data_IF_845732353028
#
_entry.id   IF_845732353028
#
_cell.length_a   1.000
_cell.length_b   1.000
_cell.length_c   1.000
_cell.angle_alpha   90.00
_cell.angle_beta   90.00
_cell.angle_gamma   90.00
#
_symmetry.space_group_name_H-M   'P 1'
#
loop_
_entity.id
_entity.type
_entity.pdbx_description
1 polymer ?
#
# COMPACT_ATOMS: atom_id res chain seq x y z
N UNK A 1 -74.41 -29.85 -66.15
CA UNK A 1 -72.74 -30.67 -65.87
C UNK A 1 -71.83 -29.10 -65.64
N UNK A 2 -72.30 -28.15 -64.95
CA UNK A 2 -71.80 -27.25 -64.07
C UNK A 2 -71.52 -27.35 -62.87
N UNK A 3 -71.54 -27.94 -62.35
CA UNK A 3 -71.93 -28.04 -60.56
C UNK A 3 -70.82 -29.04 -60.21
N UNK A 4 -70.20 -30.02 -61.33
CA UNK A 4 -69.38 -31.28 -60.33
C UNK A 4 -67.54 -30.51 -60.30
N UNK A 5 -67.54 -29.51 -61.44
CA UNK A 5 -66.23 -29.15 -60.95
C UNK A 5 -65.92 -27.94 -59.60
N UNK A 6 -66.62 -27.41 -59.25
CA UNK A 6 -66.54 -26.66 -57.81
C UNK A 6 -66.66 -27.40 -56.57
N UNK A 7 -66.58 -28.58 -56.77
CA UNK A 7 -66.42 -29.53 -55.27
C UNK A 7 -64.82 -30.17 -54.98
N UNK A 8 -64.21 -30.30 -55.82
CA UNK A 8 -63.02 -31.01 -56.03
C UNK A 8 -61.66 -29.76 -55.38
N UNK A 9 -62.06 -28.00 -55.74
CA UNK A 9 -61.06 -26.92 -55.74
C UNK A 9 -60.92 -26.91 -54.04
N UNK A 10 -62.26 -27.13 -53.10
CA UNK A 10 -62.45 -27.12 -51.85
C UNK A 10 -61.73 -28.30 -51.02
N UNK A 11 -61.19 -29.22 -51.08
CA UNK A 11 -60.41 -30.14 -50.43
C UNK A 11 -59.36 -30.02 -50.64
N UNK A 12 -58.46 -29.15 -51.37
CA UNK A 12 -57.28 -29.31 -51.60
C UNK A 12 -56.27 -28.07 -50.49
N UNK A 13 -57.24 -27.02 -50.20
CA UNK A 13 -56.84 -25.90 -49.47
C UNK A 13 -56.88 -26.38 -47.80
N UNK A 14 -57.57 -27.42 -47.37
CA UNK A 14 -57.32 -27.56 -46.03
C UNK A 14 -56.49 -28.55 -45.49
N UNK A 15 -55.46 -28.90 -45.94
CA UNK A 15 -54.48 -29.58 -46.02
C UNK A 15 -53.17 -29.38 -45.67
N UNK A 16 -53.15 -28.10 -46.10
CA UNK A 16 -51.41 -27.47 -45.90
C UNK A 16 -51.25 -26.70 -44.24
N UNK A 17 -52.98 -25.89 -44.22
CA UNK A 17 -52.22 -25.29 -42.75
C UNK A 17 -52.11 -25.87 -41.32
N UNK A 18 -52.20 -27.49 -41.08
CA UNK A 18 -51.75 -28.32 -40.38
C UNK A 18 -50.42 -28.32 -39.64
N UNK A 19 -49.77 -27.86 -40.80
CA UNK A 19 -48.08 -28.63 -40.85
C UNK A 19 -47.15 -27.59 -40.99
N UNK A 20 -47.57 -26.43 -40.80
CA UNK A 20 -46.89 -25.35 -40.14
C UNK A 20 -46.69 -25.04 -38.78
N UNK A 21 -47.10 -25.16 -38.12
CA UNK A 21 -47.52 -25.18 -36.37
C UNK A 21 -46.84 -25.91 -35.22
N UNK A 22 -46.12 -26.91 -35.72
CA UNK A 22 -45.10 -27.96 -35.07
C UNK A 22 -43.88 -27.69 -34.77
N UNK A 23 -43.32 -26.99 -35.91
CA UNK A 23 -41.90 -26.75 -35.64
C UNK A 23 -41.34 -25.34 -35.28
N UNK A 24 -42.34 -24.35 -34.84
CA UNK A 24 -41.60 -23.00 -34.05
C UNK A 24 -42.25 -23.74 -32.58
N UNK A 25 -42.46 -24.18 -32.09
CA UNK A 25 -42.94 -24.12 -30.65
C UNK A 25 -41.61 -24.89 -29.68
N UNK A 26 -40.81 -25.81 -30.57
CA UNK A 26 -39.57 -26.41 -29.78
C UNK A 26 -38.17 -25.78 -30.10
N UNK A 27 -38.35 -24.67 -30.18
CA UNK A 27 -37.08 -24.18 -30.21
C UNK A 27 -37.12 -22.64 -29.60
N UNK A 28 -38.11 -22.36 -28.62
CA UNK A 28 -37.79 -21.37 -27.74
C UNK A 28 -37.58 -22.09 -26.58
N UNK A 29 -38.37 -23.09 -26.04
CA UNK A 29 -37.56 -23.81 -24.71
C UNK A 29 -36.32 -24.60 -24.63
N UNK A 30 -35.19 -23.88 -25.47
CA UNK A 30 -33.57 -24.43 -25.62
C UNK A 30 -33.16 -22.95 -25.26
N UNK A 31 -33.86 -21.81 -25.42
CA UNK A 31 -33.40 -20.80 -24.07
C UNK A 31 -33.53 -21.13 -23.17
N UNK A 32 -32.82 -21.94 -22.74
CA UNK A 32 -32.73 -22.51 -21.11
C UNK A 32 -31.51 -21.04 -20.35
N UNK A 33 -32.22 -20.24 -19.49
CA UNK A 33 -31.58 -19.59 -18.52
C UNK A 33 -30.40 -20.06 -17.99
N UNK A 34 -29.30 -19.59 -18.68
CA UNK A 34 -27.63 -19.85 -18.49
C UNK A 34 -27.83 -18.99 -17.42
N UNK A 35 -28.00 -19.89 -15.82
CA UNK A 35 -27.63 -19.06 -15.10
C UNK A 35 -26.11 -19.03 -15.17
N UNK A 36 -25.39 -17.97 -15.22
CA UNK A 36 -24.45 -17.23 -15.58
C UNK A 36 -23.85 -17.95 -14.32
N UNK A 37 -22.77 -19.21 -13.88
CA UNK A 37 -22.13 -19.41 -12.84
C UNK A 37 -21.47 -18.19 -12.67
N UNK A 38 -21.79 -17.44 -11.58
CA UNK A 38 -20.81 -16.26 -11.09
C UNK A 38 -19.13 -16.90 -11.17
N UNK A 39 -18.40 -16.01 -12.08
CA UNK A 39 -16.90 -16.60 -12.33
C UNK A 39 -16.40 -16.55 -10.94
N UNK A 40 -16.60 -18.14 -10.32
CA UNK A 40 -15.63 -18.56 -9.02
C UNK A 40 -14.31 -17.32 -9.35
N UNK A 41 -14.02 -16.69 -8.57
CA UNK A 41 -12.72 -16.31 -8.51
C UNK A 41 -11.85 -17.04 -7.07
N UNK A 42 -10.65 -16.77 -8.42
CA UNK A 42 -9.75 -17.91 -7.22
C UNK A 42 -9.32 -17.48 -6.38
N UNK A 43 -9.36 -18.55 -5.29
CA UNK A 43 -8.78 -17.64 -4.10
C UNK A 43 -7.53 -17.93 -3.81
N UNK A 44 -7.03 -16.54 -3.36
CA UNK A 44 -5.19 -16.21 -3.51
C UNK A 44 -4.98 -16.61 -1.90
N UNK A 45 -3.30 -16.17 -1.69
CA UNK A 45 -2.68 -17.01 -0.09
C UNK A 45 -1.62 -15.76 -0.97
N UNK A 46 -1.17 -15.40 0.09
CA UNK A 46 0.07 -14.35 1.15
C UNK A 46 0.17 -14.26 1.76
N UNK A 47 1.93 -13.76 2.29
CA UNK A 47 1.88 -13.22 3.41
C UNK A 47 1.86 -12.03 4.10
N UNK A 48 1.38 -11.91 4.97
CA UNK A 48 1.31 -10.51 5.57
C UNK A 48 2.51 -10.32 6.49
N UNK A 49 3.13 -9.55 7.00
CA UNK A 49 3.97 -9.07 7.62
C UNK A 49 3.59 -7.50 8.42
N UNK A 50 2.97 -7.47 9.36
CA UNK A 50 2.79 -6.59 10.81
C UNK A 50 3.74 -5.89 11.05
N UNK A 51 4.13 -4.72 10.92
CA UNK A 51 5.11 -4.34 11.61
C UNK A 51 4.29 -2.54 12.78
N UNK A 52 4.69 -2.33 13.89
CA UNK A 52 4.31 -2.00 14.24
C UNK A 52 5.25 -0.88 15.43
N UNK A 53 5.87 0.65 15.36
CA UNK A 53 6.59 1.41 15.35
C UNK A 53 5.42 2.81 16.33
N UNK A 54 5.16 2.84 17.95
CA UNK A 54 4.86 3.98 18.18
C UNK A 54 5.63 4.31 19.43
N UNK A 55 4.60 5.48 19.86
CA UNK A 55 5.33 6.32 21.37
C UNK A 55 4.61 5.43 22.07
N UNK A 56 3.47 4.91 22.33
CA UNK A 56 2.85 4.71 23.54
C UNK A 56 2.90 3.09 23.18
N UNK A 57 2.57 2.30 24.73
CA UNK A 57 2.59 1.03 24.54
C UNK A 57 1.04 0.93 24.21
N UNK A 58 0.88 -0.17 23.17
CA UNK A 58 -0.39 -0.29 22.94
C UNK A 58 -0.53 -2.38 22.95
N UNK A 59 -0.94 -2.68 23.01
CA UNK A 59 -2.22 -4.17 22.54
C UNK A 59 -3.12 -3.80 21.17
N UNK A 60 -2.23 -4.53 20.13
CA UNK A 60 -3.21 -4.45 18.71
C UNK A 60 -3.78 -5.43 18.75
N UNK A 61 -5.21 -4.81 18.46
CA UNK A 61 -6.11 -6.26 17.33
C UNK A 61 -6.11 -5.55 16.16
N UNK A 62 -6.01 -6.47 15.04
CA UNK A 62 -5.47 -6.07 13.74
C UNK A 62 -6.53 -7.04 13.21
N UNK A 63 -7.98 -6.71 12.35
CA UNK A 63 -8.99 -7.20 11.59
C UNK A 63 -8.72 -6.74 9.85
N UNK A 64 -8.25 -8.20 9.14
CA UNK A 64 -8.90 -7.52 7.54
C UNK A 64 -10.18 -7.95 7.16
N UNK A 65 -10.76 -7.01 6.39
CA UNK A 65 -12.28 -7.09 5.88
C UNK A 65 -12.70 -7.64 7.22
N UNK A 66 -12.71 -7.56 8.76
CA UNK A 66 -13.96 -7.66 9.69
C UNK A 66 -13.10 -9.22 10.28
N UNK A 67 -12.23 -10.16 9.48
CA UNK A 67 -11.07 -11.24 10.10
C UNK A 67 -10.50 -10.90 10.74
N UNK A 68 -10.00 -11.41 12.25
CA UNK A 68 -9.00 -11.34 13.65
C UNK A 68 -7.66 -11.47 12.37
N UNK A 69 -7.15 -10.81 12.42
CA UNK A 69 -5.45 -11.31 11.83
C UNK A 69 -4.64 -11.58 13.07
N UNK A 70 -4.58 -11.05 14.14
CA UNK A 70 -3.97 -11.08 15.67
C UNK A 70 -4.28 -9.63 16.46
N UNK A 71 -4.27 -10.27 17.74
CA UNK A 71 -4.74 -9.39 19.11
C UNK A 71 -3.36 -9.23 19.59
N UNK A 72 -2.01 -9.87 19.61
CA UNK A 72 -0.76 -9.94 19.85
C UNK A 72 0.30 -8.84 19.60
N UNK A 73 0.17 -8.03 18.56
CA UNK A 73 1.31 -7.30 18.11
C UNK A 73 1.48 -6.09 19.47
N UNK A 74 2.59 -5.97 20.28
CA UNK A 74 2.50 -5.02 21.27
C UNK A 74 3.48 -4.08 20.86
N UNK A 75 3.37 -3.09 21.37
CA UNK A 75 4.39 -1.82 20.53
C UNK A 75 5.22 -1.14 22.00
N UNK A 76 6.14 -0.87 22.18
CA UNK A 76 6.45 0.35 21.16
C UNK A 76 7.26 -0.02 19.99
N UNK A 77 7.63 -1.13 20.21
CA UNK A 77 8.06 -2.11 18.67
C UNK A 77 7.45 -3.56 18.79
N UNK A 78 7.01 -4.07 17.58
CA UNK A 78 6.18 -4.92 17.44
C UNK A 78 6.14 -5.74 16.24
N UNK A 79 5.72 -7.01 15.96
CA UNK A 79 6.85 -7.27 14.85
C UNK A 79 5.40 -9.12 14.66
N UNK A 80 4.51 -8.67 13.75
CA UNK A 80 4.14 -10.65 13.39
C UNK A 80 3.83 -10.87 11.83
N UNK A 81 4.08 -12.19 11.69
CA UNK A 81 4.18 -12.67 10.08
C UNK A 81 3.22 -13.86 10.04
N UNK A 82 2.41 -13.93 8.86
CA UNK A 82 0.73 -15.00 8.96
C UNK A 82 0.71 -14.59 7.45
N UNK A 83 0.08 -16.14 7.00
CA UNK A 83 -0.91 -15.67 5.89
C UNK A 83 -2.07 -16.06 6.12
N UNK A 84 -2.76 -15.29 5.08
CA UNK A 84 -3.63 -14.77 4.53
C UNK A 84 -4.42 -14.97 3.31
N UNK A 85 -5.73 -15.38 3.23
CA UNK A 85 -6.17 -16.43 3.13
C UNK A 85 -7.35 -15.08 2.10
N UNK A 86 -7.25 -14.24 0.50
CA UNK A 86 -8.24 -13.04 -0.10
C UNK A 86 -9.03 -13.60 -1.30
N UNK A 87 -9.96 -12.91 -1.86
CA UNK A 87 -10.49 -12.94 -3.12
C UNK A 87 -9.87 -11.73 -3.33
N UNK A 88 -10.11 -10.78 -3.21
CA UNK A 88 -10.28 -9.45 -3.38
C UNK A 88 -8.68 -8.76 -3.16
N UNK A 89 -8.18 -7.88 -3.50
CA UNK A 89 -7.12 -7.46 -3.47
C UNK A 89 -6.73 -6.33 -2.26
N UNK A 90 -8.28 -5.68 -2.75
CA UNK A 90 -8.36 -4.32 -1.71
C UNK A 90 -8.85 -5.25 -0.82
N UNK A 91 -8.05 -4.77 0.86
CA UNK A 91 -8.90 -5.15 1.97
C UNK A 91 -9.03 -4.00 3.34
N UNK A 92 -9.59 -4.10 4.08
CA UNK A 92 -9.97 -3.04 4.99
C UNK A 92 -9.33 -3.44 6.19
N UNK A 93 -8.38 -2.54 6.55
CA UNK A 93 -7.23 -2.68 7.50
C UNK A 93 -7.90 -1.89 9.16
N UNK A 94 -8.09 -2.42 10.15
CA UNK A 94 -8.26 -1.81 11.13
C UNK A 94 -7.46 -2.57 12.47
N UNK A 95 -7.15 -1.46 13.00
CA UNK A 95 -6.14 -1.27 14.39
C UNK A 95 -7.17 -0.75 15.63
N UNK A 96 -7.09 -1.51 16.52
CA UNK A 96 -7.60 -1.65 17.60
C UNK A 96 -7.18 -1.59 18.97
N UNK A 97 -6.75 -0.78 19.81
CA UNK A 97 -6.06 -0.77 20.97
C UNK A 97 -7.02 -1.50 22.38
N UNK A 98 -6.52 -3.03 22.96
CA UNK A 98 -6.88 -3.98 23.22
C UNK A 98 -7.09 -3.24 24.79
N UNK A 99 -6.60 -2.45 25.28
CA UNK A 99 -6.50 -1.67 27.09
C UNK A 99 -7.60 -0.68 27.00
N UNK A 100 -7.96 0.31 25.55
CA UNK A 100 -8.82 1.24 25.63
C UNK A 100 -10.16 0.78 24.78
N UNK A 101 -9.86 -0.61 24.39
CA UNK A 101 -11.00 -0.79 23.04
C UNK A 101 -11.00 0.29 22.22
N UNK A 102 -9.94 1.53 21.96
CA UNK A 102 -9.96 2.08 20.98
C UNK A 102 -10.06 2.43 19.52
N UNK A 103 -10.36 2.56 18.52
CA UNK A 103 -10.14 2.51 16.86
C UNK A 103 -9.13 3.78 16.66
N UNK A 104 -7.79 3.15 16.44
CA UNK A 104 -7.02 3.58 15.92
C UNK A 104 -6.10 4.22 14.85
N UNK A 105 -7.31 3.13 13.75
CA UNK A 105 -6.49 3.03 12.08
C UNK A 105 -7.71 2.53 11.51
N UNK A 106 -8.47 2.76 10.69
CA UNK A 106 -9.61 2.22 9.02
C UNK A 106 -8.82 2.80 8.26
N UNK A 107 -7.85 1.70 7.47
CA UNK A 107 -7.55 2.34 6.00
C UNK A 107 -7.51 0.89 4.87
N UNK A 108 -8.03 1.40 3.79
CA UNK A 108 -7.43 0.77 2.62
C UNK A 108 -6.19 0.17 2.16
N UNK A 109 -5.73 -1.18 2.16
CA UNK A 109 -4.37 -1.85 1.43
C UNK A 109 -4.87 -2.40 0.72
N UNK A 110 -4.06 -2.30 -0.72
CA UNK A 110 -4.02 -3.43 -1.89
C UNK A 110 -3.01 -4.83 -1.24
N UNK A 111 -2.89 -6.16 -1.37
CA UNK A 111 -1.91 -6.71 -1.57
C UNK A 111 -1.72 -6.62 -2.82
N UNK A 112 -0.27 -7.02 -2.65
CA UNK A 112 0.56 -7.59 -3.94
C UNK A 112 0.51 -9.30 -4.17
N UNK A 113 -0.05 -10.03 -4.97
CA UNK A 113 -0.33 -11.39 -4.83
C UNK A 113 0.78 -11.96 -5.09
N UNK A 114 1.75 -13.09 -4.41
CA UNK A 114 3.15 -13.78 -4.79
C UNK A 114 4.55 -12.59 -4.21
N UNK A 115 4.09 -11.98 -3.28
CA UNK A 115 5.06 -11.23 -2.78
C UNK A 115 5.10 -10.97 -1.20
N UNK A 116 5.62 -11.13 -0.25
CA UNK A 116 5.51 -9.97 1.08
C UNK A 116 4.61 -9.03 1.36
N UNK A 117 3.58 -8.50 1.81
CA UNK A 117 2.69 -7.54 1.49
C UNK A 117 3.25 -7.08 3.62
N UNK A 118 4.15 -6.38 3.59
CA UNK A 118 4.51 -5.32 4.75
C UNK A 118 3.80 -4.71 4.60
N UNK A 119 3.26 -4.59 5.96
CA UNK A 119 2.71 -3.07 6.31
C UNK A 119 3.27 -2.91 8.24
N UNK A 120 3.15 -1.54 7.61
CA UNK A 120 4.10 -0.73 8.66
C UNK A 120 2.98 0.19 9.36
N UNK A 121 2.44 0.13 10.86
CA UNK A 121 1.48 1.31 11.52
C UNK A 121 2.92 2.17 12.41
N UNK A 122 2.68 3.55 12.11
CA UNK A 122 3.21 4.12 12.88
C UNK A 122 2.87 5.31 13.52
N UNK A 123 2.84 5.09 14.78
CA UNK A 123 2.52 6.55 15.86
C UNK A 123 3.99 7.32 15.95
N UNK A 124 3.79 8.75 15.52
CA UNK A 124 5.18 9.64 15.42
C UNK A 124 5.39 9.65 16.42
N UNK A 125 4.91 10.69 17.52
CA UNK A 125 4.49 10.92 18.79
C UNK A 125 3.41 10.38 20.19
N UNK A 126 3.92 10.50 21.03
CA UNK A 126 2.56 10.33 22.52
C UNK A 126 1.34 11.26 21.91
N UNK A 127 0.32 10.18 22.09
CA UNK A 127 -1.11 10.66 21.81
C UNK A 127 -1.45 11.08 20.47
N UNK A 128 -0.37 10.97 18.87
CA UNK A 128 -0.82 11.00 18.47
C UNK A 128 -1.27 10.13 17.70
N UNK A 129 -2.50 10.34 15.86
CA UNK A 129 -2.67 9.18 15.40
C UNK A 129 -1.95 7.94 15.13
N UNK A 130 -2.37 7.10 14.62
CA UNK A 130 -1.45 5.78 14.27
C UNK A 130 -2.20 5.80 12.96
N UNK A 131 -0.94 6.07 12.22
CA UNK A 131 -0.92 5.82 10.46
C UNK A 131 -0.79 4.54 9.87
N UNK A 132 -0.43 4.18 8.88
CA UNK A 132 -0.25 2.93 8.26
C UNK A 132 1.06 3.67 7.17
N UNK A 133 2.22 3.26 6.94
CA UNK A 133 3.49 3.71 6.24
C UNK A 133 3.17 2.77 5.19
N UNK A 134 2.87 2.68 4.01
CA UNK A 134 3.03 1.51 2.67
C UNK A 134 3.18 2.67 1.04
N UNK A 135 3.41 2.29 0.01
CA UNK A 135 3.39 2.85 -0.93
C UNK A 135 2.40 4.19 -1.51
N UNK A 136 2.89 5.17 -1.59
CA UNK A 136 2.41 6.40 -2.04
C UNK A 136 1.73 6.33 -3.40
N UNK A 137 0.27 6.74 -3.31
CA UNK A 137 -1.09 6.41 -3.38
C UNK A 137 -0.87 7.39 -5.12
N UNK A 138 0.04 8.61 -5.07
CA UNK A 138 0.06 9.57 -5.96
C UNK A 138 1.27 9.72 -6.06
N UNK A 139 1.87 9.61 -6.06
CA UNK A 139 3.34 9.67 -6.13
C UNK A 139 3.98 9.31 -7.76
N UNK A 140 4.49 10.08 -8.88
CA UNK A 140 5.13 9.60 -9.77
C UNK A 140 6.11 8.55 -9.80
N UNK A 141 6.36 7.51 -10.46
CA UNK A 141 7.60 6.63 -10.77
C UNK A 141 8.85 7.95 -10.74
N UNK A 142 9.65 7.10 -10.16
CA UNK A 142 11.56 8.03 -10.16
C UNK A 142 11.38 7.55 -11.61
N UNK A 143 12.62 8.63 -11.89
CA UNK A 143 13.11 8.38 -13.11
C UNK A 143 13.83 7.58 -13.35
N UNK A 144 14.51 7.14 -14.31
CA UNK A 144 14.90 5.47 -14.49
C UNK A 144 16.64 5.72 -14.28
N UNK A 145 17.11 5.17 -13.19
CA UNK A 145 18.31 4.83 -12.08
C UNK A 145 18.28 5.93 -10.69
N UNK A 146 17.12 6.35 -10.84
CA UNK A 146 17.40 6.87 -9.61
C UNK A 146 15.51 6.14 -8.55
N UNK A 147 15.89 6.77 -7.13
CA UNK A 147 14.90 6.30 -6.37
C UNK A 147 13.99 7.49 -5.87
N UNK A 148 13.05 7.34 -5.05
CA UNK A 148 12.29 7.57 -4.52
C UNK A 148 12.28 7.75 -2.82
N UNK A 149 13.12 8.49 -2.09
CA UNK A 149 12.85 8.29 -0.42
C UNK A 149 12.01 9.31 0.16
N UNK A 150 11.55 8.92 1.06
CA UNK A 150 10.94 9.82 2.14
C UNK A 150 11.31 9.56 3.54
N UNK A 151 11.34 10.22 4.62
CA UNK A 151 12.25 10.30 6.11
C UNK A 151 11.18 11.06 6.84
N UNK A 152 11.11 10.33 7.92
CA UNK A 152 10.33 10.67 9.01
C UNK A 152 11.25 10.77 10.17
N UNK A 153 11.59 11.41 11.44
CA UNK A 153 12.11 11.40 12.56
C UNK A 153 11.26 11.42 13.79
N UNK A 154 11.33 10.56 14.40
CA UNK A 154 10.90 10.99 16.26
C UNK A 154 12.26 10.20 16.78
N UNK A 155 12.56 11.46 16.98
CA UNK A 155 13.98 11.07 18.49
C UNK A 155 13.41 10.42 19.38
N UNK A 156 14.13 9.18 20.10
CA UNK A 156 14.22 8.58 20.96
C UNK A 156 13.21 9.79 22.42
N UNK A 157 12.56 8.92 23.12
CA UNK A 157 11.66 9.68 23.92
C UNK A 157 12.02 10.33 24.89
N UNK A 158 13.07 10.23 25.28
CA UNK A 158 14.11 10.78 26.16
C UNK A 158 15.32 11.83 25.71
N UNK A 159 15.00 12.47 24.73
CA UNK A 159 16.28 14.03 24.37
C UNK A 159 15.43 14.67 23.34
N UNK A 160 14.44 14.95 23.45
CA UNK A 160 13.49 16.01 22.36
C UNK A 160 14.07 17.20 22.80
N UNK A 161 14.90 16.92 22.00
CA UNK A 161 15.72 19.26 21.87
C UNK A 161 15.11 19.28 20.46
N UNK A 162 14.81 18.79 19.53
CA UNK A 162 14.48 19.45 18.17
C UNK A 162 13.17 19.39 18.04
N UNK A 163 12.09 20.28 17.70
CA UNK A 163 10.40 19.77 17.07
C UNK A 163 10.66 19.43 15.57
N UNK A 164 11.93 20.71 14.97
CA UNK A 164 12.09 20.53 13.75
C UNK A 164 13.59 20.66 13.66
N UNK A 165 14.19 20.16 12.56
CA UNK A 165 15.39 20.09 11.91
C UNK A 165 15.22 20.52 10.35
N UNK A 166 17.07 20.95 9.83
CA UNK A 166 16.83 21.01 8.71
C UNK A 166 17.67 19.37 7.99
N UNK A 167 17.31 19.27 7.30
CA UNK A 167 17.36 18.60 6.31
C UNK A 167 18.26 18.72 5.01
N UNK A 168 19.53 18.55 4.68
CA UNK A 168 20.42 18.67 3.44
C UNK A 168 20.40 17.37 2.93
N UNK A 169 19.93 17.29 1.79
CA UNK A 169 20.03 16.32 0.51
C UNK A 169 21.15 16.57 -0.14
N UNK A 170 21.97 15.75 -0.35
CA UNK A 170 23.13 15.77 -0.99
C UNK A 170 23.51 14.57 -1.84
N UNK A 171 23.63 14.44 -3.14
CA UNK A 171 23.81 13.51 -4.35
C UNK A 171 25.09 13.91 -4.86
N UNK A 172 25.60 12.55 -5.24
CA UNK A 172 26.66 12.38 -6.42
C UNK A 172 26.76 12.85 -7.50
N UNK A 173 28.03 14.11 -7.85
CA UNK A 173 27.88 14.59 -8.81
C UNK A 173 27.79 13.81 -10.40
N UNK A 174 29.05 12.88 -10.18
CA UNK A 174 29.25 12.00 -10.80
C UNK A 174 28.29 10.83 -10.88
N UNK A 175 27.63 10.73 -10.57
CA UNK A 175 26.99 8.90 -9.68
C UNK A 175 27.75 7.95 -10.08
N UNK A 176 29.06 8.22 -9.96
CA UNK A 176 30.06 7.16 -9.46
C UNK A 176 30.81 7.17 -8.36
N UNK A 177 31.07 8.11 -7.54
CA UNK A 177 32.18 8.57 -6.63
C UNK A 177 31.15 9.00 -5.16
N UNK A 178 32.51 8.63 -4.36
CA UNK A 178 31.73 8.30 -2.81
C UNK A 178 31.85 9.36 -2.32
N UNK A 179 32.98 10.28 -2.72
CA UNK A 179 33.48 12.04 -2.17
C UNK A 179 32.51 13.37 -2.45
N UNK A 180 32.47 13.09 -4.10
CA UNK A 180 31.43 13.95 -4.96
C UNK A 180 30.21 14.60 -4.83
N UNK A 181 29.58 14.40 -3.63
CA UNK A 181 28.65 14.86 -2.77
C UNK A 181 28.50 15.91 -3.00
N UNK A 182 26.77 17.24 -3.17
CA UNK A 182 26.78 17.81 -3.43
C UNK A 182 25.23 18.55 -3.62
N UNK A 183 25.12 18.98 -2.32
CA UNK A 183 23.65 19.69 -1.86
C UNK A 183 22.82 20.12 -3.07
N UNK A 184 21.61 19.57 -3.40
CA UNK A 184 20.64 19.32 -4.14
C UNK A 184 19.34 19.92 -4.05
N UNK A 185 19.30 19.82 -2.56
CA UNK A 185 17.91 20.16 -2.27
C UNK A 185 17.93 20.16 -0.50
N UNK A 186 17.01 21.07 0.40
CA UNK A 186 16.84 21.15 1.28
C UNK A 186 15.48 21.06 1.53
N UNK A 187 15.15 20.99 2.87
CA UNK A 187 13.51 21.16 3.69
C UNK A 187 14.33 20.69 5.11
N UNK A 188 12.69 21.80 5.59
CA UNK A 188 12.86 21.60 7.44
C UNK A 188 11.63 20.31 7.32
N UNK A 189 12.09 19.48 8.11
CA UNK A 189 11.67 18.53 9.09
C UNK A 189 10.92 18.46 10.14
N UNK A 190 9.52 18.89 10.53
CA UNK A 190 9.24 18.52 11.92
C UNK A 190 9.15 17.07 12.08
N UNK A 191 9.16 16.96 13.54
CA UNK A 191 9.04 15.96 14.63
C UNK A 191 7.60 15.51 14.43
N UNK A 192 7.81 13.81 13.59
CA UNK A 192 6.93 12.82 13.06
C UNK A 192 5.90 13.57 12.12
N UNK A 193 6.71 14.35 11.17
CA UNK A 193 5.90 14.52 9.97
C UNK A 193 7.32 13.88 9.09
N UNK A 194 6.31 13.35 7.84
CA UNK A 194 7.09 12.92 6.88
C UNK A 194 7.29 13.85 5.98
N UNK A 195 8.14 13.39 5.61
CA UNK A 195 8.88 14.73 4.23
C UNK A 195 8.80 14.24 2.78
N UNK A 196 8.06 15.42 2.17
CA UNK A 196 8.11 15.34 0.58
C UNK A 196 9.02 14.22 0.41
N UNK A 197 8.88 13.44 -0.83
CA UNK A 197 9.91 12.77 -1.75
C UNK A 197 10.78 13.54 -2.02
N UNK A 198 12.10 13.13 -1.76
CA UNK A 198 13.23 13.32 -2.47
C UNK A 198 13.96 12.27 -3.76
N UNK A 199 14.88 13.08 -4.12
CA UNK A 199 15.00 12.29 -5.34
C UNK A 199 16.65 11.53 -4.92
N UNK A 200 17.08 10.44 -5.22
CA UNK A 200 18.60 9.97 -4.97
C UNK A 200 18.97 9.41 -6.41
N UNK A 201 20.36 8.35 -6.32
CA UNK A 201 20.61 7.74 -7.58
C UNK A 201 20.30 6.24 -7.18
N UNK A 202 20.14 5.10 -8.00
CA UNK A 202 19.99 3.98 -7.77
C UNK A 202 21.04 2.98 -7.03
N UNK A 203 22.38 3.58 -7.50
CA UNK A 203 24.06 3.00 -7.48
C UNK A 203 24.69 3.81 -6.22
N UNK A 204 23.95 5.19 -6.59
CA UNK A 204 24.97 5.96 -5.83
C UNK A 204 23.65 6.91 -4.73
N UNK A 205 22.94 5.81 -3.70
CA UNK A 205 21.99 6.35 -2.85
C UNK A 205 22.53 8.13 -2.19
N UNK A 206 21.82 8.86 -1.62
CA UNK A 206 21.75 10.23 -1.31
C UNK A 206 22.83 10.09 0.26
N UNK A 207 23.15 11.01 0.55
CA UNK A 207 23.62 11.48 1.52
C UNK A 207 22.59 12.70 2.65
N UNK A 208 21.97 12.02 3.55
CA UNK A 208 21.91 13.66 4.47
C UNK A 208 22.53 14.07 5.25
N UNK A 209 22.17 15.50 5.53
CA UNK A 209 23.22 16.13 6.37
C UNK A 209 21.78 16.94 7.03
N UNK A 210 21.76 16.53 8.64
CA UNK A 210 20.76 17.14 9.98
C UNK A 210 21.24 18.64 10.50
N UNK A 211 20.46 19.46 10.86
CA UNK A 211 21.15 20.52 11.36
C UNK A 211 20.23 21.28 12.23
N UNK A 212 20.71 21.92 13.23
CA UNK A 212 19.29 22.91 13.73
C UNK A 212 18.75 23.89 13.01
N UNK A 213 17.75 24.09 13.53
CA UNK A 213 16.70 25.27 12.89
C UNK A 213 17.23 26.81 13.11
N UNK A 214 17.81 26.81 14.49
CA UNK A 214 18.53 27.85 15.39
C UNK A 214 19.72 28.52 15.04
N UNK A 215 19.99 29.74 15.04
CA UNK A 215 20.66 30.46 14.92
C UNK A 215 22.17 30.09 14.72
N UNK A 216 22.53 28.85 15.94
CA UNK A 216 23.60 28.11 15.68
C UNK A 216 23.60 27.16 14.01
N UNK A 217 23.15 26.75 13.62
CA UNK A 217 22.89 26.36 12.43
C UNK A 217 23.59 24.36 13.04
N UNK A 218 24.22 24.31 13.69
CA UNK A 218 24.88 23.05 14.08
C UNK A 218 24.31 22.11 13.96
N UNK A 219 25.46 21.25 13.13
CA UNK A 219 25.46 19.92 12.61
C UNK A 219 25.26 19.08 13.80
N UNK A 220 23.76 17.90 13.48
CA UNK A 220 23.25 17.17 14.15
C UNK A 220 23.93 15.45 13.81
N UNK A 221 23.61 15.13 12.41
CA UNK A 221 24.09 14.07 12.10
C UNK A 221 24.62 14.24 10.44
N UNK A 222 25.15 13.07 10.30
CA UNK A 222 25.35 12.65 8.73
C UNK A 222 24.80 11.19 8.23
N UNK A 223 23.73 10.95 7.02
CA UNK A 223 23.30 10.15 7.25
C UNK A 223 24.40 9.29 5.92
N UNK A 224 25.05 8.87 5.63
CA UNK A 224 25.65 8.41 4.96
C UNK A 224 25.50 7.41 4.01
N UNK A 225 25.25 7.33 2.02
CA UNK A 225 24.87 6.32 1.60
C UNK A 225 24.10 5.08 1.91
N UNK A 226 25.45 4.35 2.50
CA UNK A 226 25.36 3.26 3.04
C UNK A 226 23.93 2.89 4.21
N UNK A 227 23.37 3.69 4.66
CA UNK A 227 21.99 3.51 5.48
C UNK A 227 21.16 3.65 4.86
N UNK A 228 21.11 3.61 2.93
CA UNK A 228 19.85 3.42 2.47
C UNK A 228 20.45 2.16 1.37
N UNK A 229 20.85 1.24 2.05
CA UNK A 229 21.14 0.06 0.86
C UNK A 229 19.98 -0.82 0.91
N UNK A 230 19.26 -0.84 1.61
CA UNK A 230 17.49 -1.36 1.94
C UNK A 230 17.20 -1.03 1.20
N UNK A 231 16.81 0.39 0.53
CA UNK A 231 15.70 1.26 -0.14
C UNK A 231 15.47 0.24 -1.69
N UNK A 232 14.52 0.23 -2.04
CA UNK A 232 13.67 0.03 -2.86
C UNK A 232 14.52 0.70 -3.99
N UNK A 233 14.36 0.02 -5.20
CA UNK A 233 14.79 0.61 -6.58
C UNK A 233 13.09 1.57 -6.98
N UNK A 234 12.08 1.66 -6.44
CA UNK A 234 10.96 2.50 -6.33
C UNK A 234 10.73 3.40 -5.73
N UNK A 235 10.09 2.95 -4.32
CA UNK A 235 9.80 4.23 -3.20
C UNK A 235 10.50 3.80 -2.03
N UNK A 236 10.86 4.00 -1.16
CA UNK A 236 11.47 3.87 0.61
C UNK A 236 11.05 5.14 1.23
N UNK A 237 10.32 4.74 2.37
CA UNK A 237 10.45 5.74 3.41
C UNK A 237 11.30 5.29 4.92
N UNK A 238 12.08 5.95 5.54
CA UNK A 238 12.69 5.87 6.42
C UNK A 238 12.48 6.37 7.75
N UNK A 239 12.52 5.64 8.61
CA UNK A 239 12.55 6.28 10.34
C UNK A 239 14.27 6.65 10.46
N UNK A 240 14.32 8.14 10.89
CA UNK A 240 15.61 8.59 11.40
C UNK A 240 15.57 8.42 12.93
N UNK A 241 16.53 7.88 13.46
CA UNK A 241 16.48 7.77 15.17
C UNK A 241 17.84 8.56 14.81
N UNK A 242 17.71 9.95 15.91
CA UNK A 242 19.25 10.37 16.64
C UNK A 242 19.43 10.12 17.53
N UNK A 243 20.33 9.19 17.56
CA UNK A 243 21.19 8.82 18.71
C UNK A 243 22.06 9.45 19.68
N UNK A 244 22.40 10.44 19.00
CA UNK A 244 23.04 11.40 20.08
C UNK A 244 23.92 12.66 18.92
N UNK A 245 24.13 13.71 19.54
CA UNK A 245 24.50 14.96 19.22
C UNK A 245 25.20 15.22 17.69
N UNK A 246 25.87 13.56 17.02
CA UNK A 246 26.55 13.40 16.33
C UNK A 246 26.19 12.31 15.34
N UNK A 247 25.73 11.43 15.94
CA UNK A 247 25.12 10.37 15.19
C UNK A 247 23.80 10.12 14.92
N UNK A 248 23.21 9.54 13.85
CA UNK A 248 21.73 9.10 13.53
C UNK A 248 21.52 7.85 12.76
N UNK A 249 20.61 7.01 13.05
CA UNK A 249 20.77 5.89 12.25
C UNK A 249 19.07 5.73 11.23
N UNK A 250 19.02 4.69 10.60
CA UNK A 250 18.19 4.82 9.71
C UNK A 250 17.46 3.42 10.06
N UNK A 251 16.04 3.03 10.09
CA UNK A 251 15.32 2.14 10.04
C UNK A 251 14.32 2.07 8.60
N UNK A 252 14.12 1.24 8.05
CA UNK A 252 13.43 1.55 6.80
C UNK A 252 12.02 0.94 7.23
N UNK A 253 10.76 1.38 7.03
CA UNK A 253 9.54 1.32 7.11
C UNK A 253 8.56 0.43 5.90
N UNK A 254 9.09 1.27 4.58
CA UNK A 254 8.89 0.68 3.68
C UNK A 254 9.78 0.32 2.28
#
# INVERSE_FOLDING_TARGET
MKKEIHNIIRKINMLSIINKCSVGLLFVYCIGCSKGEEAIEPLRFTTVGLNAVTVDSFRFAVTDNGTLLTDSLITPVGNRSMVVKYKETVRRYRVTDLYSNSLLLDTLINYKPGSLNAITFFQPTAGSKLVWVGPPANEPAPEAGKIKLSVVYASPFTTAKYDEIKVVVENSQSGNSGTDYVAKDSFLLKRGEFSRFFTGGLDRKPRLRLYTTDASRAALATLNPASFSEANSDFSIFYININSTTSAALTKFY
#
